data_IF_292071063586
#
_entry.id   IF_292071063586
#
_cell.length_a   1.000
_cell.length_b   1.000
_cell.length_c   1.000
_cell.angle_alpha   90.00
_cell.angle_beta   90.00
_cell.angle_gamma   90.00
#
_symmetry.space_group_name_H-M   'P 1'
#
loop_
_entity.id
_entity.type
_entity.pdbx_description
1 polymer ?
#
# COMPACT_ATOMS: atom_id res chain seq x y z
N UNK A 1 -10.29 29.29 14.30
CA UNK A 1 -11.46 27.97 14.26
C UNK A 1 -10.93 27.11 13.00
N UNK A 2 -10.25 26.36 12.88
CA UNK A 2 -9.75 25.72 11.84
C UNK A 2 -9.92 24.41 12.18
N UNK A 3 -11.28 24.07 11.44
CA UNK A 3 -12.29 22.54 11.49
C UNK A 3 -10.88 21.42 11.26
N UNK A 4 -10.62 20.62 12.09
CA UNK A 4 -10.91 19.37 12.10
C UNK A 4 -11.20 18.26 11.01
N UNK A 5 -10.77 18.79 9.79
CA UNK A 5 -11.44 18.16 8.58
C UNK A 5 -12.16 16.53 9.27
N UNK A 6 -12.65 16.09 9.22
CA UNK A 6 -13.48 15.31 9.85
C UNK A 6 -13.25 13.91 9.24
N UNK A 7 -13.02 12.48 9.46
CA UNK A 7 -13.10 11.42 8.85
C UNK A 7 -14.87 11.34 7.82
N UNK A 8 -15.61 11.98 8.68
CA UNK A 8 -16.91 12.25 7.27
C UNK A 8 -16.62 13.47 6.34
N UNK A 9 -16.15 14.26 6.42
CA UNK A 9 -15.67 14.99 5.62
C UNK A 9 -15.10 14.66 4.86
N UNK A 10 -13.52 13.66 5.22
CA UNK A 10 -12.74 13.03 3.90
C UNK A 10 -13.49 11.40 3.02
N UNK A 11 -14.82 10.94 3.98
CA UNK A 11 -15.27 9.55 3.11
C UNK A 11 -16.09 10.67 2.11
N UNK A 12 -17.13 11.87 2.49
CA UNK A 12 -17.94 12.40 1.37
C UNK A 12 -17.19 12.85 0.18
N UNK A 13 -16.01 13.40 0.11
CA UNK A 13 -14.45 13.45 -0.89
C UNK A 13 -14.31 12.47 -1.28
N UNK A 14 -14.14 11.24 -1.16
CA UNK A 14 -13.79 9.59 -1.70
C UNK A 14 -14.59 9.53 -2.10
N UNK A 15 -15.92 9.53 -2.06
CA UNK A 15 -17.14 9.02 -2.28
C UNK A 15 -17.28 9.65 -3.54
N UNK A 16 -17.55 11.05 -3.93
CA UNK A 16 -17.46 11.49 -4.84
C UNK A 16 -16.23 10.99 -5.84
N UNK A 17 -14.79 10.68 -5.84
CA UNK A 17 -13.85 10.77 -6.47
C UNK A 17 -14.36 9.41 -7.20
N UNK A 18 -14.58 8.40 -6.09
CA UNK A 18 -15.07 7.12 -6.45
C UNK A 18 -16.45 6.75 -7.16
N UNK A 19 -16.92 8.06 -7.40
CA UNK A 19 -18.34 7.98 -7.87
C UNK A 19 -17.85 8.20 -10.12
N UNK A 20 -16.67 9.00 -10.13
CA UNK A 20 -16.09 9.52 -11.19
C UNK A 20 -15.33 8.31 -11.77
N UNK A 21 -14.91 7.78 -11.03
CA UNK A 21 -13.51 7.02 -11.53
C UNK A 21 -13.80 5.45 -10.98
N UNK A 22 -14.80 5.46 -10.14
CA UNK A 22 -15.06 3.84 -9.84
C UNK A 22 -14.51 2.96 -8.72
N UNK A 23 -15.24 2.61 -7.41
CA UNK A 23 -14.15 1.60 -6.76
C UNK A 23 -13.54 0.52 -7.08
N UNK A 24 -13.70 0.24 -8.22
CA UNK A 24 -13.07 -0.95 -8.52
C UNK A 24 -11.86 -0.53 -9.59
N UNK A 25 -11.63 0.72 -9.25
CA UNK A 25 -10.13 1.45 -10.12
C UNK A 25 -9.03 1.63 -9.06
N UNK A 26 -9.54 2.30 -7.99
CA UNK A 26 -8.68 2.28 -6.63
C UNK A 26 -7.90 1.62 -6.33
N UNK A 27 -8.03 0.24 -6.27
CA UNK A 27 -6.87 -0.81 -5.76
C UNK A 27 -6.43 -1.44 -6.86
N UNK A 28 -6.75 -1.33 -8.18
CA UNK A 28 -5.71 -1.25 -9.23
C UNK A 28 -4.69 -0.13 -9.59
N UNK A 29 -5.47 0.98 -9.48
CA UNK A 29 -4.29 2.15 -9.33
C UNK A 29 -3.33 2.06 -8.01
N UNK A 30 -4.06 1.87 -6.63
CA UNK A 30 -2.88 1.55 -5.42
C UNK A 30 -2.17 0.14 -5.37
N UNK A 31 -2.12 -0.88 -6.27
CA UNK A 31 -1.53 -1.77 -5.95
C UNK A 31 -0.34 -1.56 -7.54
N UNK A 32 -1.04 -0.88 -8.98
CA UNK A 32 0.41 -0.28 -9.72
C UNK A 32 0.76 0.67 -8.97
N UNK A 33 0.72 1.77 -8.06
CA UNK A 33 1.84 2.64 -7.39
C UNK A 33 2.33 1.83 -6.05
N UNK A 34 2.07 0.62 -5.38
CA UNK A 34 2.61 0.44 -4.47
C UNK A 34 3.64 -0.38 -5.16
N UNK A 35 3.29 -1.00 -6.16
CA UNK A 35 4.64 -1.89 -6.59
C UNK A 35 5.93 -1.19 -7.21
N UNK A 36 5.72 -0.20 -7.71
CA UNK A 36 6.92 1.15 -8.18
C UNK A 36 7.37 1.67 -6.96
N UNK A 37 6.57 1.96 -5.87
CA UNK A 37 7.45 2.29 -4.86
C UNK A 37 8.58 1.56 -4.08
N UNK A 38 7.75 0.33 -3.89
CA UNK A 38 8.21 -1.15 -3.29
C UNK A 38 9.96 -1.54 -4.25
N UNK A 39 9.68 -1.36 -5.51
CA UNK A 39 10.62 -1.45 -6.03
C UNK A 39 11.66 -0.06 -6.21
N UNK A 40 11.30 0.92 -6.52
CA UNK A 40 11.89 2.12 -6.24
C UNK A 40 12.73 2.07 -4.79
N UNK A 41 12.25 1.77 -3.47
CA UNK A 41 12.75 1.74 -2.40
C UNK A 41 13.69 0.68 -2.23
N UNK A 42 13.21 -0.57 -3.62
CA UNK A 42 14.63 -1.88 -3.36
C UNK A 42 15.40 -1.58 -3.79
N UNK A 43 15.50 -0.36 -5.23
CA UNK A 43 16.53 -0.06 -6.09
C UNK A 43 17.46 1.24 -4.74
N UNK A 44 17.17 1.74 -4.52
CA UNK A 44 17.76 3.13 -3.43
C UNK A 44 18.19 2.76 -2.52
N UNK A 45 17.86 0.97 -1.98
CA UNK A 45 18.65 0.84 -0.74
C UNK A 45 19.95 -0.57 -1.15
N UNK A 46 20.32 -0.62 -2.24
CA UNK A 46 21.34 -1.14 -3.28
C UNK A 46 21.17 -2.81 -3.51
N UNK A 47 19.92 -2.53 -3.34
CA UNK A 47 19.62 -3.85 -4.48
C UNK A 47 19.83 -5.61 -4.02
N UNK A 48 19.25 -5.61 -2.30
CA UNK A 48 18.89 -6.72 -1.50
C UNK A 48 17.66 -7.33 -2.85
N UNK A 49 17.97 -8.59 -3.23
CA UNK A 49 16.55 -9.03 -3.86
C UNK A 49 15.43 -9.46 -2.54
N UNK A 50 13.85 -9.03 -2.78
CA UNK A 50 13.27 -9.59 -2.17
C UNK A 50 13.05 -11.05 -2.82
N UNK A 51 13.45 -12.05 -2.91
CA UNK A 51 13.04 -13.16 -2.93
C UNK A 51 12.04 -13.37 -2.07
N UNK A 52 11.18 -14.17 -2.91
CA UNK A 52 9.83 -14.68 -2.19
C UNK A 52 10.22 -15.99 -1.33
N UNK A 53 10.77 -15.26 -0.17
CA UNK A 53 10.77 -16.64 1.15
C UNK A 53 9.79 -16.05 1.99
N UNK A 54 8.21 -17.48 1.56
CA UNK A 54 7.22 -17.21 2.65
C UNK A 54 7.96 -17.22 4.26
N UNK A 55 7.17 -16.57 5.10
CA UNK A 55 7.40 -17.03 6.25
C UNK A 55 7.28 -18.49 6.55
N UNK A 56 8.33 -19.27 6.16
CA UNK A 56 8.13 -20.62 6.51
C UNK A 56 9.10 -20.62 7.64
N UNK A 57 8.43 -21.51 8.63
CA UNK A 57 8.49 -22.17 9.78
C UNK A 57 10.05 -22.91 9.92
N UNK A 58 10.91 -22.21 10.70
CA UNK A 58 11.92 -22.78 11.21
C UNK A 58 12.02 -22.29 12.77
N UNK A 59 11.55 -23.05 13.38
CA UNK A 59 11.97 -23.73 14.34
C UNK A 59 13.19 -24.17 14.94
N UNK A 60 13.55 -23.06 15.89
CA UNK A 60 14.77 -23.11 16.68
C UNK A 60 14.48 -24.31 17.63
N UNK A 61 14.84 -25.77 17.51
CA UNK A 61 14.88 -27.11 18.26
C UNK A 61 16.32 -27.08 18.06
N UNK A 62 17.16 -27.04 19.13
CA UNK A 62 18.24 -27.31 20.02
C UNK A 62 19.81 -27.32 19.22
N UNK A 63 20.81 -26.60 20.03
CA UNK A 63 21.94 -26.89 20.64
C UNK A 63 22.10 -26.80 21.79
#
# INVERSE_FOLDING_TARGET
MLGRIGPLELIVVLAIILLIFGPSKLPGLAKAVGRSVVELKDGLKGGKPATDEPPSSAEENNK
#
